data_IF_245276766428
#
_entry.id   IF_245276766428
#
_cell.length_a   1.000
_cell.length_b   1.000
_cell.length_c   1.000
_cell.angle_alpha   90.00
_cell.angle_beta   90.00
_cell.angle_gamma   90.00
#
_symmetry.space_group_name_H-M   'P 1'
#
loop_
_entity.id
_entity.type
_entity.pdbx_description
1 polymer ?
#
# COMPACT_ATOMS: atom_id res chain seq x y z
N UNK A 1 6.91 -21.78 -22.38
CA UNK A 1 5.93 -21.63 -21.16
C UNK A 1 6.74 -19.99 -20.83
N UNK A 2 5.64 -18.82 -20.75
CA UNK A 2 6.35 -17.47 -20.30
C UNK A 2 6.60 -17.86 -18.50
N UNK A 3 7.95 -17.45 -18.10
CA UNK A 3 8.45 -17.76 -17.08
C UNK A 3 7.71 -16.41 -16.44
N UNK A 4 7.37 -15.53 -16.02
CA UNK A 4 6.52 -14.47 -15.72
C UNK A 4 5.62 -13.51 -16.20
N UNK A 5 4.38 -13.54 -16.35
CA UNK A 5 3.32 -12.23 -16.79
C UNK A 5 3.65 -11.05 -16.63
N UNK A 6 4.28 -10.66 -16.54
CA UNK A 6 4.67 -9.55 -16.78
C UNK A 6 4.80 -8.99 -18.03
N UNK A 7 4.68 -7.87 -18.84
CA UNK A 7 4.89 -7.47 -20.18
C UNK A 7 6.22 -6.21 -20.37
N UNK A 8 7.40 -6.65 -20.76
CA UNK A 8 7.16 -7.44 -22.03
C UNK A 8 7.51 -9.28 -21.85
N UNK A 9 6.38 -10.09 -22.28
CA UNK A 9 6.86 -11.67 -22.10
C UNK A 9 7.80 -12.37 -22.08
N UNK A 10 8.63 -11.67 -23.21
CA UNK A 10 10.28 -11.83 -23.20
C UNK A 10 10.92 -11.70 -22.53
N UNK A 11 10.80 -10.65 -21.57
CA UNK A 11 11.67 -10.55 -20.77
C UNK A 11 12.25 -11.21 -19.90
N UNK A 12 13.93 -11.61 -19.33
CA UNK A 12 14.15 -12.29 -19.01
C UNK A 12 14.43 -11.89 -17.26
N UNK A 13 13.39 -12.51 -16.43
CA UNK A 13 13.74 -11.89 -15.24
C UNK A 13 13.91 -12.94 -14.31
N UNK A 14 15.70 -13.09 -14.41
CA UNK A 14 16.06 -14.44 -13.08
C UNK A 14 15.42 -14.30 -11.41
N UNK A 15 15.27 -15.59 -10.80
CA UNK A 15 14.59 -15.77 -9.78
C UNK A 15 13.32 -15.14 -9.53
N UNK A 16 12.85 -14.91 -10.75
CA UNK A 16 11.33 -14.63 -10.91
C UNK A 16 10.56 -15.45 -9.67
N UNK A 17 9.59 -15.33 -8.36
CA UNK A 17 8.87 -15.59 -7.38
C UNK A 17 7.56 -14.78 -7.62
N UNK A 18 6.30 -15.72 -8.06
CA UNK A 18 4.87 -15.10 -8.17
C UNK A 18 4.89 -14.92 -6.60
N UNK A 19 3.96 -13.73 -6.74
CA UNK A 19 2.71 -14.07 -5.55
C UNK A 19 2.61 -14.31 -4.43
N UNK A 20 2.39 -15.06 -3.60
CA UNK A 20 1.33 -16.13 -3.05
C UNK A 20 0.51 -15.61 -2.37
N UNK A 21 0.48 -14.48 -2.25
CA UNK A 21 -1.05 -13.58 -1.46
C UNK A 21 -1.88 -13.18 -2.24
N UNK A 22 -3.16 -13.75 -2.83
CA UNK A 22 -3.81 -13.16 -3.14
C UNK A 22 -4.39 -11.58 -3.08
N UNK A 23 -4.63 -11.12 -4.34
CA UNK A 23 -4.80 -9.82 -4.16
C UNK A 23 -6.06 -9.17 -4.10
N UNK A 24 -7.03 -9.82 -3.57
CA UNK A 24 -8.03 -9.68 -2.86
C UNK A 24 -8.22 -9.66 -1.64
N UNK A 25 -7.21 -10.18 -0.51
CA UNK A 25 -6.31 -10.40 0.54
C UNK A 25 -5.98 -8.75 0.87
N UNK A 26 -4.89 -8.48 0.09
CA UNK A 26 -4.32 -7.22 0.14
C UNK A 26 -5.28 -6.31 0.18
N UNK A 27 -6.22 -5.82 -1.32
CA UNK A 27 -7.37 -4.87 -0.90
C UNK A 27 -8.04 -4.94 0.25
N UNK A 28 -8.13 -5.91 0.62
CA UNK A 28 -8.79 -6.15 1.88
C UNK A 28 -8.37 -5.56 3.21
N UNK A 29 -7.15 -5.74 3.04
CA UNK A 29 -6.11 -4.78 4.50
C UNK A 29 -6.22 -3.04 4.06
N UNK A 30 -5.72 -2.91 2.48
CA UNK A 30 -5.62 -1.70 2.09
C UNK A 30 -6.91 -0.78 2.69
N UNK A 31 -8.53 -1.39 2.14
CA UNK A 31 -9.29 -0.48 2.33
C UNK A 31 -9.88 -0.72 4.13
N UNK A 32 -9.23 -1.52 4.78
CA UNK A 32 -9.48 -1.19 6.45
C UNK A 32 -8.67 -0.49 6.67
N UNK A 33 -7.36 -0.40 6.38
CA UNK A 33 -6.23 0.88 6.89
C UNK A 33 -6.88 2.34 6.28
N UNK A 34 -7.43 2.63 4.85
CA UNK A 34 -7.58 3.62 4.17
C UNK A 34 -8.90 3.94 5.16
N UNK A 35 -9.86 3.07 5.46
CA UNK A 35 -11.05 3.74 6.48
C UNK A 35 -10.57 3.97 8.00
N UNK A 36 -9.97 3.46 8.27
CA UNK A 36 -9.32 3.92 9.46
C UNK A 36 -8.50 5.18 10.03
N UNK A 37 -7.63 5.65 8.34
CA UNK A 37 -7.18 6.97 8.65
C UNK A 37 -8.14 7.68 8.15
N UNK A 38 -9.38 7.73 6.93
CA UNK A 38 -10.32 8.74 6.88
C UNK A 38 -11.08 8.57 8.41
N UNK A 39 -11.29 8.17 8.76
CA UNK A 39 -12.29 7.83 10.16
C UNK A 39 -11.50 8.78 11.57
N UNK A 40 -9.88 8.60 11.52
CA UNK A 40 -9.38 9.47 12.45
C UNK A 40 -9.28 10.78 12.19
N UNK A 41 -8.82 10.96 10.76
CA UNK A 41 -8.57 12.42 9.92
C UNK A 41 -10.42 12.78 10.28
N UNK A 42 -11.35 12.01 9.93
CA UNK A 42 -12.21 12.91 10.15
C UNK A 42 -12.83 13.08 11.50
N UNK A 43 -12.41 12.42 12.44
CA UNK A 43 -13.14 12.72 13.99
C UNK A 43 -12.33 14.36 14.19
N UNK A 44 -10.72 14.21 13.97
CA UNK A 44 -9.83 15.26 14.38
C UNK A 44 -10.42 16.21 13.36
N UNK A 45 -10.45 16.48 12.53
CA UNK A 45 -11.14 17.93 11.60
C UNK A 45 -12.36 17.83 12.08
N UNK A 46 -13.54 17.42 12.75
CA UNK A 46 -14.78 17.89 13.37
C UNK A 46 -14.71 17.99 14.53
N UNK A 47 -13.14 18.05 15.59
CA UNK A 47 -13.60 19.12 16.53
C UNK A 47 -13.47 20.50 16.63
N UNK A 48 -12.43 20.93 15.20
CA UNK A 48 -12.28 22.42 15.06
C UNK A 48 -14.16 22.61 14.40
N UNK A 49 -14.17 23.84 15.11
CA UNK A 49 -15.22 24.65 14.77
C UNK A 49 -14.88 25.62 13.75
N UNK A 50 -15.81 25.71 12.71
CA UNK A 50 -15.82 26.15 11.18
C UNK A 50 -15.04 25.86 10.08
N UNK A 51 -14.59 24.36 10.22
CA UNK A 51 -13.96 23.49 8.89
C UNK A 51 -15.44 23.10 8.09
N UNK A 52 -15.69 23.30 7.09
CA UNK A 52 -16.77 22.93 5.91
C UNK A 52 -16.41 21.61 5.50
N UNK A 53 -17.57 20.97 5.41
CA UNK A 53 -17.14 19.23 4.81
C UNK A 53 -16.23 18.97 3.88
N UNK A 54 -16.20 19.98 3.04
CA UNK A 54 -15.53 19.97 2.00
C UNK A 54 -13.86 20.10 2.23
N UNK A 55 -13.57 20.80 2.86
CA UNK A 55 -12.33 21.17 3.38
C UNK A 55 -12.12 19.40 4.43
N UNK A 56 -13.10 19.10 5.20
CA UNK A 56 -12.60 17.68 5.72
C UNK A 56 -12.22 16.16 4.95
N UNK A 57 -13.00 16.60 3.50
CA UNK A 57 -12.85 15.70 2.62
C UNK A 57 -11.63 15.43 2.06
N UNK A 58 -11.21 16.79 1.50
CA UNK A 58 -9.56 17.34 1.13
C UNK A 58 -8.87 17.04 2.21
N UNK A 59 -8.66 17.07 3.57
CA UNK A 59 -7.68 16.40 4.45
C UNK A 59 -7.66 15.22 4.53
N UNK A 60 -8.81 14.48 4.19
CA UNK A 60 -9.24 12.90 4.24
C UNK A 60 -8.02 12.44 2.92
N UNK A 61 -8.10 13.37 2.29
CA UNK A 61 -7.73 12.49 0.83
C UNK A 61 -6.55 12.75 0.99
N UNK A 62 -6.02 14.33 1.52
CA UNK A 62 -4.40 14.50 1.70
C UNK A 62 -3.76 13.01 2.86
N UNK A 63 -4.53 12.87 3.95
CA UNK A 63 -4.16 12.08 4.98
C UNK A 63 -3.90 10.48 4.08
N UNK A 64 -5.24 10.53 3.27
CA UNK A 64 -5.12 8.93 2.60
C UNK A 64 -3.88 8.55 1.77
N UNK A 65 -3.29 10.05 0.78
CA UNK A 65 -2.53 10.10 0.04
C UNK A 65 -1.49 10.06 0.26
N UNK A 66 -0.56 10.93 1.77
CA UNK A 66 0.12 10.73 2.29
C UNK A 66 0.40 9.36 2.99
N UNK A 67 -0.51 8.61 3.36
CA UNK A 67 0.08 7.23 3.99
C UNK A 67 0.09 6.39 3.45
N UNK A 68 0.24 6.71 1.58
CA UNK A 68 0.03 5.36 0.41
C UNK A 68 1.68 5.73 0.50
N UNK A 69 2.18 7.20 -0.02
CA UNK A 69 3.01 7.54 -0.15
C UNK A 69 4.29 7.16 1.38
N UNK A 70 4.19 7.43 2.21
CA UNK A 70 4.62 7.40 2.83
C UNK A 70 5.10 5.47 3.00
N UNK A 71 4.30 4.90 3.27
CA UNK A 71 4.05 3.58 3.85
C UNK A 71 4.65 2.94 2.60
N UNK A 72 3.30 2.63 1.42
CA UNK A 72 3.80 1.77 0.05
C UNK A 72 4.61 2.24 -0.44
N UNK A 73 4.90 3.52 -0.96
CA UNK A 73 6.03 3.98 -1.90
C UNK A 73 7.37 4.16 -1.34
N UNK A 74 7.28 4.33 0.31
CA UNK A 74 8.30 4.67 0.94
C UNK A 74 8.76 3.35 1.18
N UNK A 75 8.37 2.58 1.60
CA UNK A 75 9.49 1.20 1.58
C UNK A 75 9.91 0.67 0.42
N UNK A 76 8.87 0.49 -0.88
CA UNK A 76 10.04 0.22 -1.54
C UNK A 76 11.00 0.95 -2.22
N UNK A 77 10.74 2.49 -2.05
CA UNK A 77 12.18 2.92 -2.12
C UNK A 77 13.30 2.75 -0.50
N UNK A 78 13.17 2.61 0.26
CA UNK A 78 13.74 1.88 1.49
C UNK A 78 14.72 0.72 1.33
N UNK A 79 13.48 -0.27 0.93
CA UNK A 79 13.83 -1.58 0.32
C UNK A 79 13.92 -2.06 -1.20
N UNK A 80 14.74 -1.23 -2.00
CA UNK A 80 14.69 -1.10 -3.11
C UNK A 80 14.83 -2.90 -4.13
N UNK A 81 15.68 -3.57 -3.13
CA UNK A 81 16.72 -4.97 -3.27
C UNK A 81 15.01 -5.96 -3.13
N UNK A 82 13.92 -5.38 -2.51
CA UNK A 82 12.74 -6.07 -2.21
C UNK A 82 12.21 -7.61 -2.97
N UNK A 83 12.65 -8.04 -4.22
CA UNK A 83 12.52 -8.08 -5.63
C UNK A 83 13.56 -9.59 -5.25
N UNK A 84 14.84 -9.32 -4.62
CA UNK A 84 15.60 -10.28 -4.53
C UNK A 84 15.48 -11.11 -3.40
N UNK A 85 14.19 -11.07 -2.77
CA UNK A 85 14.16 -12.22 -1.81
C UNK A 85 13.35 -13.29 -2.24
N UNK A 86 13.59 -14.56 -2.45
CA UNK A 86 13.38 -15.78 -3.01
C UNK A 86 12.49 -16.02 -2.16
N UNK A 87 12.43 -16.33 -0.92
CA UNK A 87 11.21 -16.78 -0.37
C UNK A 87 9.60 -15.68 -0.84
N UNK A 88 9.40 -14.81 -1.89
CA UNK A 88 8.26 -14.91 -2.63
C UNK A 88 7.10 -13.72 -1.76
N UNK A 89 7.38 -13.34 -0.61
CA UNK A 89 5.90 -13.31 0.49
C UNK A 89 6.29 -11.65 0.73
N UNK A 90 5.02 -11.21 0.05
CA UNK A 90 4.37 -9.72 0.33
C UNK A 90 3.73 -10.51 2.13
N UNK A 91 3.87 -11.22 2.50
CA UNK A 91 3.70 -11.71 3.92
C UNK A 91 5.06 -11.24 4.59
N UNK A 92 5.97 -10.84 4.22
CA UNK A 92 7.19 -10.42 5.25
C UNK A 92 7.03 -8.48 4.95
N UNK A 93 6.43 -8.05 3.76
CA UNK A 93 6.00 -6.81 3.62
C UNK A 93 4.65 -6.12 4.76
N UNK A 94 3.96 -7.34 4.70
CA UNK A 94 2.51 -7.09 5.37
C UNK A 94 3.22 -6.97 6.70
N UNK A 95 4.05 -8.32 7.25
CA UNK A 95 4.80 -7.71 8.79
C UNK A 95 5.94 -6.93 8.95
N UNK A 96 6.41 -6.42 8.27
CA UNK A 96 7.34 -5.63 8.51
C UNK A 96 6.29 -3.77 8.43
N UNK A 97 5.40 -3.82 7.38
CA UNK A 97 4.85 -2.82 7.65
C UNK A 97 3.80 -2.88 9.16
N UNK A 98 3.12 -3.72 9.46
CA UNK A 98 2.40 -4.25 10.33
C UNK A 98 3.15 -4.11 11.71
N UNK A 99 4.70 -3.85 12.03
CA UNK A 99 5.54 -4.38 13.33
C UNK A 99 6.01 -3.66 13.23
#
# INVERSE_FOLDING_TARGET
MTAHPYYPLGLHLPNYVPMGVDYVYILGIFAVATLVVIGVTWIISGRRKGITTTDRMIACWFAVSGTIHLVVEGYVVVKAEFFTDETGNLRNYLSDVCT
#
